data_IF_026099893109
#
_entry.id   IF_026099893109
#
_cell.length_a   1.000
_cell.length_b   1.000
_cell.length_c   1.000
_cell.angle_alpha   90.00
_cell.angle_beta   90.00
_cell.angle_gamma   90.00
#
_symmetry.space_group_name_H-M   'P 1'
#
loop_
_entity.id
_entity.type
_entity.pdbx_description
1 polymer ?
#
# COMPACT_ATOMS: atom_id res chain seq x y z
N UNK A 1 97.91 16.44 -5.93
CA UNK A 1 98.60 16.78 -7.62
C UNK A 1 97.10 15.60 -7.61
N UNK A 2 96.12 16.47 -8.78
CA UNK A 2 95.10 15.30 -9.94
C UNK A 2 94.10 15.32 -9.33
N UNK A 3 93.27 16.25 -9.68
CA UNK A 3 91.52 15.82 -9.17
C UNK A 3 90.75 15.20 -10.40
N UNK A 4 89.95 14.34 -10.19
CA UNK A 4 89.05 14.01 -11.03
C UNK A 4 87.83 14.02 -10.84
N UNK A 5 86.92 15.15 -11.06
CA UNK A 5 85.70 15.58 -11.01
C UNK A 5 84.40 14.55 -11.80
N UNK A 6 83.94 13.47 -11.30
CA UNK A 6 83.13 12.65 -12.24
C UNK A 6 81.63 13.55 -12.08
N UNK A 7 81.06 13.69 -12.78
CA UNK A 7 79.73 14.64 -12.73
C UNK A 7 78.50 13.49 -12.67
N UNK A 8 77.41 13.07 -11.91
CA UNK A 8 76.60 12.48 -11.97
C UNK A 8 75.61 13.73 -12.30
N UNK A 9 74.40 13.43 -13.70
CA UNK A 9 73.40 13.67 -13.77
C UNK A 9 72.26 12.79 -13.37
N UNK A 10 71.62 12.88 -12.27
CA UNK A 10 70.39 12.53 -11.90
C UNK A 10 69.07 12.97 -12.89
N UNK A 11 68.70 12.10 -13.86
CA UNK A 11 67.14 12.57 -14.14
C UNK A 11 65.97 12.14 -13.41
N UNK A 12 65.52 13.37 -13.24
CA UNK A 12 64.09 13.32 -12.38
C UNK A 12 63.10 12.36 -13.65
N UNK A 13 62.82 11.39 -13.55
CA UNK A 13 61.46 11.43 -14.13
C UNK A 13 60.19 11.52 -12.85
N UNK A 14 59.42 12.50 -13.71
CA UNK A 14 58.09 13.16 -12.54
C UNK A 14 56.95 11.95 -13.70
N UNK A 15 57.08 11.22 -12.72
CA UNK A 15 55.35 10.19 -13.25
C UNK A 15 54.06 11.43 -12.81
N UNK A 16 53.64 11.80 -13.82
CA UNK A 16 52.26 12.50 -13.35
C UNK A 16 51.07 11.47 -13.23
N UNK A 17 50.84 10.61 -12.22
CA UNK A 17 49.65 10.10 -11.64
C UNK A 17 48.69 10.72 -12.28
N UNK A 18 47.86 10.54 -13.41
CA UNK A 18 46.53 10.77 -13.82
C UNK A 18 46.32 10.14 -12.72
N UNK A 19 45.28 11.02 -11.44
CA UNK A 19 44.12 10.76 -10.82
C UNK A 19 42.81 11.34 -11.64
N UNK A 20 42.23 10.51 -12.00
CA UNK A 20 40.64 10.36 -12.54
C UNK A 20 40.01 10.48 -11.45
N UNK A 21 39.30 11.65 -11.11
CA UNK A 21 38.11 10.88 -10.49
C UNK A 21 36.84 10.17 -10.00
N UNK A 22 37.19 8.86 -9.43
CA UNK A 22 36.25 7.88 -9.56
C UNK A 22 35.17 8.55 -8.84
N UNK A 23 34.50 8.54 -9.43
CA UNK A 23 32.50 9.20 -9.27
C UNK A 23 32.06 8.18 -8.60
N UNK A 24 32.34 8.16 -7.23
CA UNK A 24 31.68 6.66 -6.46
C UNK A 24 30.25 7.11 -6.97
N UNK A 25 29.64 6.45 -8.24
CA UNK A 25 28.24 6.78 -8.00
C UNK A 25 27.71 6.14 -6.50
N UNK A 26 26.84 7.00 -5.93
CA UNK A 26 26.27 6.38 -4.25
C UNK A 26 25.17 5.19 -4.49
N UNK A 27 25.57 4.29 -4.49
CA UNK A 27 24.31 2.87 -4.52
C UNK A 27 23.21 3.28 -4.00
N UNK A 28 23.14 4.72 -3.23
CA UNK A 28 21.93 4.78 -1.96
C UNK A 28 21.35 5.81 -2.46
N UNK A 29 21.55 6.69 -4.04
CA UNK A 29 20.55 7.75 -4.33
C UNK A 29 19.63 6.84 -5.30
N UNK A 30 19.05 5.02 -5.73
CA UNK A 30 18.90 5.30 -6.68
C UNK A 30 17.57 4.13 -5.86
N UNK A 31 16.54 5.25 -5.32
CA UNK A 31 15.33 4.65 -4.82
C UNK A 31 14.42 5.59 -4.83
N UNK A 32 13.11 5.20 -4.72
CA UNK A 32 12.04 5.87 -4.60
C UNK A 32 11.55 6.14 -3.42
N UNK A 33 10.62 6.82 -2.47
CA UNK A 33 9.72 6.23 -1.13
C UNK A 33 7.92 6.43 -2.18
N UNK A 34 7.65 5.38 -1.93
CA UNK A 34 5.95 4.94 -2.33
C UNK A 34 5.43 5.03 -0.73
N UNK A 35 4.28 6.11 -0.75
CA UNK A 35 3.66 6.26 0.52
C UNK A 35 2.37 5.64 -0.18
N UNK A 36 1.91 3.98 0.88
CA UNK A 36 1.23 3.66 1.06
C UNK A 36 0.23 2.63 2.02
N UNK A 37 -0.35 1.80 2.32
CA UNK A 37 -1.28 1.31 3.21
C UNK A 37 -0.63 0.24 3.99
N UNK A 38 -1.22 -0.11 5.17
CA UNK A 38 -0.66 -1.18 5.92
C UNK A 38 -1.60 -2.20 5.68
N UNK A 39 -2.69 -2.29 4.87
CA UNK A 39 -3.47 -3.30 4.43
C UNK A 39 -2.37 -3.57 3.12
N UNK A 40 -2.22 -3.02 2.37
CA UNK A 40 -1.43 -3.27 1.17
C UNK A 40 0.06 -4.02 1.52
N UNK A 41 0.69 -3.61 2.68
CA UNK A 41 1.51 -4.02 2.86
C UNK A 41 1.82 -5.70 3.51
N UNK A 42 0.25 -5.86 4.55
CA UNK A 42 -0.06 -6.92 5.19
C UNK A 42 -0.71 -7.71 3.89
N UNK A 43 -0.97 -7.54 2.86
CA UNK A 43 -1.46 -8.36 2.03
C UNK A 43 -0.19 -9.26 1.58
N UNK A 44 0.72 -9.06 1.38
CA UNK A 44 1.52 -9.58 0.86
C UNK A 44 2.52 -9.30 -0.38
N UNK A 45 1.63 -8.75 -1.19
CA UNK A 45 1.63 -8.59 -2.50
C UNK A 45 2.84 -7.31 -2.96
N UNK A 46 3.02 -6.32 -1.79
CA UNK A 46 4.48 -5.41 -2.52
C UNK A 46 6.01 -6.41 -2.48
N UNK A 47 5.76 -7.18 -1.25
CA UNK A 47 7.06 -8.56 -1.43
C UNK A 47 7.09 -9.15 -2.32
N UNK A 48 5.96 -9.33 -2.94
CA UNK A 48 6.14 -10.14 -4.56
C UNK A 48 6.56 -9.57 -5.49
N UNK A 49 5.98 -8.28 -5.91
CA UNK A 49 6.17 -7.45 -7.06
C UNK A 49 7.40 -6.53 -6.80
N UNK A 50 7.79 -5.73 -5.82
CA UNK A 50 8.60 -5.02 -5.82
C UNK A 50 9.95 -5.50 -5.93
N UNK A 51 10.65 -6.61 -5.94
CA UNK A 51 11.92 -7.45 -6.16
C UNK A 51 11.82 -7.31 -7.25
N UNK A 52 11.33 -7.69 -8.06
CA UNK A 52 10.79 -8.15 -9.32
C UNK A 52 10.49 -6.50 -10.81
N UNK A 53 10.52 -5.12 -10.42
CA UNK A 53 10.79 -3.69 -10.71
C UNK A 53 12.16 -3.69 -10.67
N UNK A 54 12.84 -3.87 -9.25
CA UNK A 54 14.28 -3.57 -8.84
C UNK A 54 15.28 -4.18 -9.53
N UNK A 55 14.81 -5.43 -9.60
CA UNK A 55 15.61 -6.56 -10.62
C UNK A 55 15.57 -5.49 -12.32
N UNK A 56 14.63 -5.49 -12.27
CA UNK A 56 14.51 -4.97 -14.16
C UNK A 56 14.83 -3.45 -14.18
N UNK A 57 15.02 -2.42 -12.87
CA UNK A 57 15.39 -0.98 -13.28
C UNK A 57 16.31 -0.90 -12.74
N UNK A 58 16.80 -1.18 -11.57
CA UNK A 58 18.13 -0.91 -10.49
C UNK A 58 17.49 -0.04 -9.68
N UNK A 59 16.27 0.33 -9.56
CA UNK A 59 15.64 1.24 -8.63
C UNK A 59 15.22 0.62 -7.47
N UNK A 60 15.82 0.86 -6.59
CA UNK A 60 15.16 0.45 -5.20
C UNK A 60 13.75 1.03 -4.48
N UNK A 61 12.70 0.17 -4.31
CA UNK A 61 11.32 0.63 -3.89
C UNK A 61 11.33 0.77 -2.11
N UNK A 62 11.20 2.30 -1.30
CA UNK A 62 11.42 1.85 0.20
C UNK A 62 9.37 2.37 0.27
N UNK A 63 9.08 1.41 0.91
CA UNK A 63 7.67 1.66 1.14
C UNK A 63 7.60 2.19 2.53
N UNK A 64 6.29 3.52 2.84
CA UNK A 64 6.03 3.56 4.04
C UNK A 64 4.43 3.59 4.17
N UNK A 65 4.68 2.23 4.93
CA UNK A 65 3.11 2.09 5.03
C UNK A 65 2.36 2.12 6.17
N UNK A 66 0.97 3.28 6.22
CA UNK A 66 0.16 3.94 6.90
C UNK A 66 -1.01 3.71 6.34
N UNK A 67 -1.81 4.59 7.42
CA UNK A 67 -3.66 4.82 7.07
C UNK A 67 -3.66 5.20 5.67
N UNK A 68 -4.80 5.65 4.91
CA UNK A 68 -4.89 5.97 3.73
C UNK A 68 -4.40 7.63 3.69
N UNK A 69 -5.26 7.91 5.21
CA UNK A 69 -5.67 9.78 4.97
C UNK A 69 -4.13 10.27 5.28
N UNK A 70 -3.30 9.27 6.01
CA UNK A 70 -1.58 9.49 6.39
C UNK A 70 -0.53 9.35 5.13
N UNK A 71 -1.38 8.69 4.77
CA UNK A 71 -0.65 8.37 2.81
C UNK A 71 -0.66 9.40 1.93
N UNK A 72 -1.47 9.60 1.80
CA UNK A 72 -1.88 11.00 1.35
C UNK A 72 -1.11 12.42 2.03
N UNK A 73 -1.36 12.94 2.96
CA UNK A 73 -0.83 13.89 3.69
C UNK A 73 0.85 13.66 3.49
N UNK A 74 1.37 12.67 3.42
CA UNK A 74 2.78 12.66 3.26
C UNK A 74 2.97 12.88 2.32
N UNK A 75 2.18 12.70 1.00
CA UNK A 75 1.91 13.04 -0.39
C UNK A 75 2.80 14.51 -0.49
N UNK A 76 1.39 15.04 0.22
CA UNK A 76 0.77 16.58 0.49
C UNK A 76 2.16 17.32 0.97
N UNK A 77 3.45 16.96 1.80
CA UNK A 77 4.00 17.68 2.35
C UNK A 77 5.64 17.24 1.65
N UNK A 78 5.19 16.26 0.51
CA UNK A 78 5.98 16.06 -0.60
C UNK A 78 7.67 14.55 -0.04
N UNK A 79 6.78 13.83 1.36
CA UNK A 79 7.38 13.09 2.21
C UNK A 79 7.58 11.38 1.09
N UNK A 80 7.05 11.69 -0.11
CA UNK A 80 7.51 10.55 -1.43
C UNK A 80 7.23 10.94 -2.16
N UNK A 81 7.54 9.77 -3.37
CA UNK A 81 7.82 9.82 -4.72
C UNK A 81 6.38 9.77 -5.27
N UNK A 82 5.86 8.54 -4.53
CA UNK A 82 4.35 8.01 -5.33
C UNK A 82 3.70 7.40 -4.50
N UNK A 83 2.58 7.54 -4.62
CA UNK A 83 1.24 7.70 -3.51
C UNK A 83 0.56 6.11 -4.28
N UNK A 84 0.43 5.06 -3.63
CA UNK A 84 -0.03 3.41 -4.02
C UNK A 84 -1.07 3.45 -2.63
N UNK A 85 -2.49 3.80 -3.16
CA UNK A 85 -3.55 3.57 -1.93
C UNK A 85 -5.11 3.18 -2.77
N UNK A 86 -5.83 2.96 -2.00
CA UNK A 86 -7.12 2.54 -2.62
C UNK A 86 -7.94 3.17 -1.66
N UNK A 87 -8.12 4.54 -1.99
CA UNK A 87 -9.84 5.34 -1.63
C UNK A 87 -9.95 6.27 -2.95
N UNK A 88 -10.36 5.73 -3.89
CA UNK A 88 -10.90 6.75 -5.16
C UNK A 88 -10.99 8.26 -4.78
N UNK A 89 -12.28 8.39 -4.02
CA UNK A 89 -12.72 9.61 -3.35
C UNK A 89 -11.44 10.75 -3.23
N UNK A 90 -10.88 10.22 -2.09
CA UNK A 90 -9.39 10.57 -1.61
C UNK A 90 -8.42 11.04 -2.66
N UNK A 91 -8.27 10.13 -3.50
CA UNK A 91 -7.01 10.26 -4.41
C UNK A 91 -6.96 11.06 -5.57
N UNK A 92 -8.68 11.06 -5.93
CA UNK A 92 -9.28 12.45 -7.03
C UNK A 92 -9.20 13.40 -6.24
N UNK A 93 -9.74 13.92 -5.05
CA UNK A 93 -9.28 14.71 -4.52
C UNK A 93 -7.53 15.25 -4.21
N UNK A 94 -7.02 14.99 -4.01
CA UNK A 94 -5.22 14.53 -3.74
C UNK A 94 -4.97 15.23 -5.78
N UNK A 95 -5.79 14.92 -6.44
CA UNK A 95 -5.23 15.13 -7.91
C UNK A 95 -5.47 16.55 -8.03
N UNK A 96 -6.89 16.58 -7.76
CA UNK A 96 -8.03 17.99 -8.09
C UNK A 96 -7.10 19.28 -6.96
N UNK A 97 -6.84 19.01 -6.11
CA UNK A 97 -5.99 19.85 -5.05
C UNK A 97 -4.33 20.40 -6.07
N UNK A 98 -3.95 19.55 -6.64
CA UNK A 98 -2.75 19.75 -7.37
C UNK A 98 -1.23 19.16 -6.57
N UNK A 99 -1.92 17.94 -5.65
CA UNK A 99 -0.74 17.43 -4.95
C UNK A 99 -0.08 16.60 -5.61
N UNK A 100 -0.97 15.91 -6.60
CA UNK A 100 -0.75 14.52 -7.32
C UNK A 100 -0.61 15.02 -9.14
N UNK A 101 0.19 14.36 -9.65
CA UNK A 101 -0.03 14.61 -11.68
C UNK A 101 -1.21 14.38 -12.39
N UNK A 102 -1.36 12.66 -11.89
CA UNK A 102 -2.32 12.22 -12.28
C UNK A 102 -2.65 10.70 -11.59
N UNK A 103 -3.71 10.56 -11.68
CA UNK A 103 -4.32 9.04 -10.78
C UNK A 103 -4.34 7.84 -11.89
N UNK A 104 -3.83 6.68 -12.01
CA UNK A 104 -3.79 5.78 -12.55
C UNK A 104 -4.36 4.58 -11.72
N UNK A 105 -5.26 4.05 -12.65
CA UNK A 105 -5.88 2.86 -12.15
C UNK A 105 -4.72 1.73 -12.10
N UNK A 106 -4.45 0.46 -10.99
CA UNK A 106 -3.74 -0.10 -11.19
C UNK A 106 -4.19 -1.74 -11.06
N UNK A 107 -4.92 -1.87 -10.57
CA UNK A 107 -5.48 -3.12 -9.61
C UNK A 107 -6.64 -3.07 -9.09
N UNK A 108 -7.84 -4.03 -8.78
CA UNK A 108 -8.30 -4.22 -7.57
C UNK A 108 -8.57 -5.74 -6.84
N UNK A 109 -9.08 -5.55 -5.66
CA UNK A 109 -9.21 -6.86 -4.96
C UNK A 109 -11.12 -6.23 -4.74
N UNK A 110 -11.14 -7.42 -3.17
CA UNK A 110 -12.60 -7.11 -2.88
C UNK A 110 -12.45 -6.73 -1.00
N UNK A 111 -13.37 -6.43 -0.78
CA UNK A 111 -13.46 -6.64 0.98
C UNK A 111 -14.38 -7.56 1.47
N UNK A 112 -14.19 -7.93 2.72
CA UNK A 112 -15.16 -9.36 3.12
C UNK A 112 -15.35 -8.84 4.39
N UNK A 113 -16.43 -9.37 5.25
CA UNK A 113 -16.59 -9.57 6.69
C UNK A 113 -16.22 -10.90 7.18
N UNK A 114 -15.18 -10.65 8.34
CA UNK A 114 -15.34 -11.78 8.60
C UNK A 114 -15.76 -11.74 10.36
N UNK A 115 -15.95 -13.23 10.98
CA UNK A 115 -16.44 -13.47 12.15
C UNK A 115 -16.16 -14.40 12.63
N UNK A 116 -16.75 -14.99 14.42
CA UNK A 116 -16.38 -16.19 14.42
C UNK A 116 -17.66 -16.98 13.49
N UNK A 117 -17.20 -18.62 13.79
CA UNK A 117 -17.95 -19.47 12.97
C UNK A 117 -19.49 -19.69 13.89
N UNK A 118 -19.23 -19.50 14.69
CA UNK A 118 -20.67 -19.51 15.20
C UNK A 118 -21.32 -18.34 14.97
N UNK A 119 -21.19 -17.27 14.02
CA UNK A 119 -22.08 -16.46 13.48
C UNK A 119 -23.69 -15.92 14.48
N UNK A 120 -22.85 -15.55 15.44
CA UNK A 120 -24.08 -14.93 16.52
C UNK A 120 -25.76 -13.98 15.57
N UNK A 121 -25.04 -13.58 14.53
CA UNK A 121 -25.85 -11.99 14.16
C UNK A 121 -26.61 -12.90 12.57
N UNK A 122 -26.15 -13.87 12.47
CA UNK A 122 -26.51 -14.38 11.32
C UNK A 122 -26.27 -14.04 10.13
N UNK A 123 -25.57 -13.57 9.66
CA UNK A 123 -24.99 -13.25 8.40
C UNK A 123 -24.51 -14.20 7.38
N UNK A 124 -24.08 -15.10 7.57
CA UNK A 124 -23.08 -15.92 6.71
C UNK A 124 -24.03 -16.11 5.28
N UNK A 125 -23.60 -16.25 4.29
CA UNK A 125 -23.76 -16.13 3.42
C UNK A 125 -24.55 -15.26 2.49
N UNK A 126 -24.63 -13.81 3.11
CA UNK A 126 -25.00 -12.91 2.95
C UNK A 126 -24.27 -12.55 1.80
N UNK A 127 -25.10 -11.61 0.58
CA UNK A 127 -23.90 -10.78 -0.42
C UNK A 127 -24.68 -9.32 -0.20
N UNK A 128 -25.57 -8.93 0.46
CA UNK A 128 -26.07 -7.78 0.44
C UNK A 128 -25.41 -7.04 1.96
N UNK A 129 -23.90 -6.14 1.96
CA UNK A 129 -23.64 -5.55 2.83
C UNK A 129 -23.83 -4.77 3.86
N UNK A 130 -25.31 -4.11 3.65
CA UNK A 130 -25.49 -3.30 4.73
C UNK A 130 -26.44 -3.85 5.49
N UNK A 131 -27.02 -5.07 4.83
CA UNK A 131 -27.97 -5.93 5.51
C UNK A 131 -27.19 -6.97 6.60
N UNK A 132 -25.97 -6.95 6.33
CA UNK A 132 -24.91 -7.86 7.37
C UNK A 132 -25.10 -7.15 8.56
N UNK A 133 -24.76 -5.69 7.65
CA UNK A 133 -24.15 -4.62 8.63
C UNK A 133 -25.33 -4.25 9.91
N UNK A 134 -26.64 -4.30 9.43
CA UNK A 134 -27.86 -4.18 10.42
C UNK A 134 -28.24 -4.98 10.97
N UNK A 135 -27.85 -6.17 10.57
CA UNK A 135 -28.11 -7.55 11.80
C UNK A 135 -27.37 -7.82 12.55
N UNK A 136 -25.76 -6.91 12.62
CA UNK A 136 -24.88 -6.61 13.70
C UNK A 136 -24.76 -5.82 14.40
N UNK A 137 -25.94 -4.93 14.14
CA UNK A 137 -26.40 -4.06 14.59
C UNK A 137 -27.64 -3.66 15.98
N UNK A 138 -28.39 -5.04 15.21
CA UNK A 138 -29.44 -5.07 15.65
C UNK A 138 -29.08 -6.30 16.98
N UNK A 139 -28.27 -7.14 16.56
CA UNK A 139 -27.95 -8.17 17.55
C UNK A 139 -27.05 -7.78 18.85
N UNK A 140 -26.77 -6.05 18.48
CA UNK A 140 -25.26 -5.72 19.19
C UNK A 140 -24.12 -7.18 19.27
N UNK A 141 -23.98 -7.32 18.50
CA UNK A 141 -22.81 -8.41 18.35
C UNK A 141 -21.49 -7.34 17.95
N UNK A 142 -20.35 -7.85 18.86
CA UNK A 142 -18.98 -6.87 18.72
C UNK A 142 -18.97 -7.16 17.11
N UNK A 143 -18.59 -5.44 17.02
CA UNK A 143 -17.93 -5.10 15.47
C UNK A 143 -16.19 -4.36 15.80
N UNK A 144 -15.43 -5.31 15.46
CA UNK A 144 -14.34 -4.34 15.33
C UNK A 144 -13.74 -3.67 14.24
N UNK A 145 -13.86 -2.26 14.67
CA UNK A 145 -13.73 -1.36 13.12
C UNK A 145 -12.27 0.00 13.46
N UNK A 146 -11.25 -0.47 12.11
CA UNK A 146 -10.14 0.16 12.29
C UNK A 146 -10.26 1.58 13.03
N UNK A 147 -11.43 2.28 12.98
CA UNK A 147 -10.99 3.86 13.35
C UNK A 147 -9.74 4.75 13.44
N UNK A 148 -9.88 4.06 11.90
CA UNK A 148 -8.13 4.89 11.97
C UNK A 148 -7.75 5.64 10.69
N UNK A 149 -8.78 6.41 10.09
CA UNK A 149 -9.00 6.75 9.00
C UNK A 149 -8.56 6.34 7.29
N UNK A 150 -8.27 5.27 7.61
CA UNK A 150 -7.71 4.59 6.33
C UNK A 150 -9.03 4.35 5.02
N UNK A 151 -8.44 3.89 4.15
CA UNK A 151 -9.54 3.36 2.90
C UNK A 151 -10.35 2.65 3.39
N UNK A 152 -10.03 0.89 4.58
CA UNK A 152 -10.75 -0.13 4.83
C UNK A 152 -11.40 0.93 5.60
N UNK A 153 -11.54 1.43 6.87
CA UNK A 153 -12.32 2.50 7.34
C UNK A 153 -13.20 2.85 6.94
N UNK A 154 -12.75 3.81 5.84
CA UNK A 154 -13.92 4.96 5.09
C UNK A 154 -14.57 4.05 3.65
N UNK A 155 -14.21 2.78 3.77
CA UNK A 155 -15.13 1.78 2.76
C UNK A 155 -16.13 1.27 4.16
N UNK A 156 -16.00 1.27 4.89
CA UNK A 156 -16.52 0.17 6.35
C UNK A 156 -17.82 1.47 6.73
N UNK A 157 -17.23 2.98 6.57
CA UNK A 157 -18.02 4.03 7.09
C UNK A 157 -19.33 4.14 5.84
N UNK A 158 -18.94 4.18 4.92
CA UNK A 158 -19.70 4.62 4.00
C UNK A 158 -20.94 3.57 3.32
N UNK A 159 -20.79 1.79 3.97
CA UNK A 159 -21.60 0.84 4.07
C UNK A 159 -22.53 1.41 5.32
N UNK A 160 -22.15 1.77 6.61
CA UNK A 160 -22.85 1.77 7.52
C UNK A 160 -23.92 2.99 7.18
N UNK A 161 -23.30 4.29 6.65
CA UNK A 161 -24.08 5.29 5.85
C UNK A 161 -25.18 4.67 4.92
N UNK A 162 -24.92 3.68 4.64
CA UNK A 162 -26.37 3.04 3.60
C UNK A 162 -27.69 1.93 4.53
N UNK A 163 -26.98 2.25 6.04
CA UNK A 163 -27.81 1.59 7.27
C UNK A 163 -29.03 2.51 7.91
N UNK A 164 -29.74 2.14 8.62
CA UNK A 164 -30.44 3.34 9.56
C UNK A 164 -29.88 3.51 11.00
N UNK A 165 -28.26 3.21 11.20
CA UNK A 165 -27.73 3.27 12.47
C UNK A 165 -26.33 3.70 12.19
N UNK A 166 -26.11 4.94 12.98
CA UNK A 166 -25.06 5.43 13.12
C UNK A 166 -23.68 4.71 14.32
N UNK A 167 -23.38 3.83 13.77
CA UNK A 167 -22.39 2.72 14.58
C UNK A 167 -21.45 3.51 15.60
N UNK A 168 -20.62 4.84 15.31
CA UNK A 168 -20.28 6.11 16.42
C UNK A 168 -21.06 6.15 17.49
N UNK A 169 -22.15 6.02 17.89
CA UNK A 169 -22.93 6.20 18.74
C UNK A 169 -22.54 5.40 19.84
N UNK A 170 -22.42 3.99 18.86
CA UNK A 170 -22.41 2.63 20.07
C UNK A 170 -20.43 2.57 19.89
N UNK A 171 -19.96 3.77 20.27
CA UNK A 171 -18.39 3.35 20.53
C UNK A 171 -17.85 3.36 21.39
N UNK A 172 -17.46 2.18 21.88
CA UNK A 172 -17.00 1.58 23.14
C UNK A 172 -18.16 0.53 23.80
N UNK A 173 -18.90 0.03 23.14
CA UNK A 173 -20.24 -0.88 23.07
C UNK A 173 -19.80 -2.01 22.62
N UNK A 174 -20.56 -1.96 21.65
CA UNK A 174 -20.57 -3.11 20.43
C UNK A 174 -19.75 -2.48 19.72
N UNK A 175 -19.61 -1.60 18.92
CA UNK A 175 -18.71 -0.88 18.01
C UNK A 175 -17.54 -0.53 18.49
N UNK A 176 -16.40 -1.38 18.41
CA UNK A 176 -15.31 -1.15 18.86
C UNK A 176 -13.83 -0.38 17.84
N UNK A 177 -13.91 1.01 18.03
CA UNK A 177 -13.06 1.63 17.05
C UNK A 177 -11.44 1.35 17.66
N UNK A 178 -10.28 0.51 16.90
CA UNK A 178 -8.95 -0.25 17.34
C UNK A 178 -8.06 1.10 17.37
N UNK A 179 -8.30 1.91 16.43
CA UNK A 179 -7.47 3.12 16.11
C UNK A 179 -6.16 2.60 15.31
N UNK A 180 -6.33 1.32 14.53
CA UNK A 180 -4.84 0.51 14.35
C UNK A 180 -5.25 -0.11 13.47
N UNK A 181 -4.01 -0.74 12.82
CA UNK A 181 -4.02 -1.01 11.04
C UNK A 181 -4.83 -2.84 11.18
N UNK A 182 -4.90 -3.00 10.04
CA UNK A 182 -6.01 -4.05 9.57
C UNK A 182 -5.49 -5.38 10.39
N UNK A 183 -3.94 -5.58 10.00
CA UNK A 183 -3.71 -7.21 10.92
C UNK A 183 -3.86 -7.01 12.56
N UNK A 184 -3.15 -5.98 12.94
CA UNK A 184 -3.83 -5.16 14.59
C UNK A 184 -5.31 -5.40 14.86
N UNK A 185 -5.91 -4.93 14.08
CA UNK A 185 -7.70 -4.81 14.31
C UNK A 185 -8.04 -6.16 14.11
N UNK A 186 -7.58 -7.53 12.65
CA UNK A 186 -7.79 -8.51 12.94
C UNK A 186 -7.43 -9.71 14.28
N UNK A 187 -6.35 -9.16 15.12
CA UNK A 187 -6.00 -9.80 16.33
C UNK A 187 -6.73 -9.42 17.34
N UNK A 188 -7.24 -8.30 17.39
CA UNK A 188 -8.38 -7.66 18.31
C UNK A 188 -9.89 -8.54 18.10
N UNK A 189 -10.03 -8.30 16.40
CA UNK A 189 -11.54 -9.11 16.03
C UNK A 189 -11.89 -10.46 16.79
N UNK A 190 -10.97 -11.12 16.01
CA UNK A 190 -10.22 -12.43 17.23
C UNK A 190 -10.78 -12.52 18.46
N UNK A 191 -9.77 -11.79 18.95
CA UNK A 191 -9.97 -11.86 20.80
C UNK A 191 -10.53 -11.43 21.43
N UNK A 192 -11.48 -10.74 20.59
CA UNK A 192 -12.85 -10.38 21.42
C UNK A 192 -14.28 -11.03 20.49
N UNK A 193 -14.03 -11.90 19.37
CA UNK A 193 -15.02 -12.52 18.49
C UNK A 193 -16.10 -12.03 18.39
N UNK A 194 -15.45 -10.59 17.41
CA UNK A 194 -16.29 -9.69 16.66
C UNK A 194 -15.86 -9.69 15.30
N UNK A 195 -17.09 -9.35 14.89
CA UNK A 195 -16.69 -9.39 13.12
C UNK A 195 -16.07 -8.21 12.86
N UNK A 196 -15.68 -8.12 11.40
CA UNK A 196 -14.78 -7.07 11.18
C UNK A 196 -14.79 -6.89 9.42
N UNK A 197 -14.65 -5.76 8.98
CA UNK A 197 -14.35 -5.62 7.73
C UNK A 197 -13.22 -5.19 7.07
N UNK A 198 -12.59 -6.21 6.17
CA UNK A 198 -11.30 -6.28 5.91
C UNK A 198 -10.93 -6.43 4.17
N UNK A 199 -10.27 -6.00 3.60
CA UNK A 199 -9.73 -6.87 2.06
C UNK A 199 -9.34 -8.45 2.17
N UNK A 200 -9.84 -9.39 1.55
CA UNK A 200 -9.67 -10.20 1.40
C UNK A 200 -7.71 -10.72 1.59
N UNK A 201 -7.33 -9.72 0.64
CA UNK A 201 -5.52 -10.14 0.37
C UNK A 201 -5.09 -10.65 2.37
N UNK A 202 -5.17 -8.86 3.11
CA UNK A 202 -4.97 -9.24 4.43
C UNK A 202 -5.40 -10.37 5.31
N UNK A 203 -6.74 -10.84 5.16
CA UNK A 203 -7.64 -11.52 5.50
C UNK A 203 -7.14 -13.18 5.47
N UNK A 204 -6.93 -13.53 4.22
CA UNK A 204 -5.80 -14.91 3.15
C UNK A 204 -4.70 -14.54 4.20
N UNK A 205 -3.99 -13.59 4.04
CA UNK A 205 -2.45 -13.85 4.86
C UNK A 205 -2.48 -13.62 6.30
N UNK A 206 -3.30 -13.33 6.86
CA UNK A 206 -3.73 -13.12 8.46
C UNK A 206 -3.80 -14.72 8.55
N UNK A 207 -2.39 -15.19 9.61
CA UNK A 207 -1.85 -15.96 10.59
C UNK A 207 -2.88 -16.84 11.55
N UNK A 208 -3.21 -15.96 12.66
CA UNK A 208 -3.66 -16.21 14.05
C UNK A 208 -5.82 -16.15 13.45
N UNK A 209 -6.35 -16.70 12.41
CA UNK A 209 -7.73 -16.89 12.47
C UNK A 209 -8.54 -17.55 13.37
N UNK A 210 -7.99 -18.09 14.45
CA UNK A 210 -8.92 -18.92 15.10
C UNK A 210 -9.84 -20.20 14.50
N UNK A 211 -10.80 -19.94 14.39
CA UNK A 211 -12.54 -20.61 14.12
C UNK A 211 -13.08 -19.62 13.25
N UNK A 212 -12.38 -17.50 13.05
CA UNK A 212 -13.15 -17.12 12.43
C UNK A 212 -12.91 -17.49 10.49
N UNK A 213 -13.86 -16.85 10.27
CA UNK A 213 -14.23 -17.23 8.67
C UNK A 213 -14.68 -16.09 8.10
N UNK A 214 -14.71 -16.20 6.21
CA UNK A 214 -15.47 -15.27 5.55
C UNK A 214 -16.90 -15.56 5.73
N UNK A 215 -17.75 -14.58 6.11
CA UNK A 215 -19.27 -14.58 6.59
C UNK A 215 -20.13 -14.39 5.28
N UNK A 216 -19.55 -12.38 4.69
CA UNK A 216 -20.09 -12.08 3.95
C UNK A 216 -19.34 -11.63 2.94
N UNK A 217 -19.36 -12.06 0.97
CA UNK A 217 -18.64 -11.73 0.32
C UNK A 217 -19.52 -11.68 -0.82
N UNK A 218 -18.60 -11.14 -1.97
CA UNK A 218 -19.50 -11.06 -3.39
C UNK A 218 -20.49 -9.70 -3.92
N UNK A 219 -20.61 -8.67 -2.50
CA UNK A 219 -21.44 -7.77 -2.56
C UNK A 219 -20.11 -6.91 -3.83
N UNK A 220 -20.86 -6.19 -4.78
CA UNK A 220 -20.53 -5.02 -5.48
C UNK A 220 -19.62 -4.08 -5.21
N UNK A 221 -20.56 -3.08 -3.98
CA UNK A 221 -19.89 -2.54 -3.13
C UNK A 221 -18.67 -3.17 -2.17
N UNK A 222 -18.05 -3.63 -2.33
CA UNK A 222 -16.92 -4.79 -1.78
C UNK A 222 -15.61 -4.26 -2.62
N UNK A 223 -16.01 -3.89 -3.99
CA UNK A 223 -15.05 -3.25 -4.87
C UNK A 223 -14.07 -2.58 -4.27
N UNK A 224 -12.68 -2.96 -4.36
CA UNK A 224 -11.60 -2.64 -3.51
C UNK A 224 -10.36 -1.88 -5.15
N UNK A 225 -11.10 -0.40 -5.42
CA UNK A 225 -9.89 0.02 -6.57
C UNK A 225 -8.59 0.84 -6.18
N UNK A 226 -7.38 -0.12 -6.38
CA UNK A 226 -6.19 0.80 -6.03
C UNK A 226 -5.69 1.68 -7.20
N UNK A 227 -5.23 2.95 -7.10
CA UNK A 227 -4.72 3.60 -7.56
C UNK A 227 -3.30 4.08 -7.27
N UNK A 228 -2.87 4.60 -8.18
CA UNK A 228 -1.19 4.92 -8.31
C UNK A 228 -0.96 6.34 -8.84
N UNK A 229 -0.35 7.41 -7.91
CA UNK A 229 -0.45 8.60 -8.40
C UNK A 229 1.44 9.19 -7.92
N UNK A 230 1.93 10.29 -9.21
CA UNK A 230 2.64 10.63 -8.41
C UNK A 230 2.52 11.77 -8.22
N UNK A 231 3.70 12.13 -6.78
CA UNK A 231 3.44 13.28 -6.05
C UNK A 231 3.97 14.31 -6.80
N UNK A 232 3.32 15.30 -7.00
CA UNK A 232 3.91 16.56 -8.02
C UNK A 232 4.95 17.44 -7.77
N UNK A 233 5.80 17.16 -8.83
CA UNK A 233 7.04 17.90 -8.80
C UNK A 233 7.17 19.33 -8.98
N UNK A 234 6.56 19.54 -9.61
CA UNK A 234 6.18 21.30 -9.43
C UNK A 234 6.10 22.05 -8.06
N UNK A 235 5.10 21.43 -6.86
CA UNK A 235 5.01 21.41 -5.45
C UNK A 235 6.44 21.04 -5.10
N UNK A 236 6.78 20.29 -5.22
CA UNK A 236 7.52 19.57 -4.44
C UNK A 236 9.43 19.42 -5.53
N UNK A 237 10.06 20.56 -5.18
CA UNK A 237 11.21 19.78 -6.45
C UNK A 237 12.24 18.75 -5.93
N UNK A 238 11.95 17.87 -4.82
CA UNK A 238 12.90 17.30 -3.97
C UNK A 238 12.08 15.64 -4.41
N UNK A 239 10.92 15.19 -4.85
CA UNK A 239 10.11 14.42 -5.43
C UNK A 239 11.37 14.14 -6.93
N UNK A 240 11.77 12.70 -7.00
CA UNK A 240 12.29 11.58 -7.82
C UNK A 240 11.43 11.48 -8.91
N UNK A 241 10.86 12.58 -9.82
CA UNK A 241 9.63 12.41 -10.43
C UNK A 241 10.24 11.40 -12.00
N UNK A 242 10.80 11.04 -12.32
CA UNK A 242 11.69 10.42 -13.36
C UNK A 242 11.37 8.52 -13.14
N UNK A 243 12.04 8.75 -11.60
CA UNK A 243 12.46 7.29 -10.98
C UNK A 243 10.80 7.06 -10.61
N UNK A 244 9.84 7.61 -9.84
CA UNK A 244 8.46 7.59 -9.50
C UNK A 244 7.83 7.08 -10.85
N UNK A 245 7.82 7.75 -12.25
CA UNK A 245 6.90 7.97 -13.38
C UNK A 245 7.33 6.36 -14.14
N UNK A 246 8.75 5.97 -13.48
CA UNK A 246 9.32 4.77 -14.25
C UNK A 246 8.30 3.82 -13.52
N UNK A 247 8.48 3.82 -11.95
CA UNK A 247 7.55 2.84 -11.32
C UNK A 247 6.09 2.74 -11.92
N UNK A 248 5.30 3.70 -12.09
CA UNK A 248 4.15 3.62 -12.51
C UNK A 248 4.12 3.10 -13.68
N UNK A 249 4.49 3.66 -14.74
CA UNK A 249 4.78 2.88 -15.84
C UNK A 249 4.80 1.31 -16.23
N UNK A 250 5.93 0.76 -15.02
CA UNK A 250 5.91 -0.54 -14.95
C UNK A 250 4.79 -1.08 -14.11
N UNK A 251 4.55 -0.39 -13.19
CA UNK A 251 3.03 -1.22 -12.65
C UNK A 251 1.83 -1.33 -13.69
N UNK A 252 1.61 -0.11 -14.16
CA UNK A 252 0.58 0.01 -15.56
C UNK A 252 0.64 -0.84 -16.62
N UNK A 253 2.29 -1.37 -17.07
CA UNK A 253 2.34 -2.24 -17.54
C UNK A 253 2.37 -3.39 -18.22
N UNK A 254 2.32 -4.08 -19.29
CA UNK A 254 1.89 -5.80 -19.04
C UNK A 254 3.02 -6.47 -18.21
N UNK A 255 4.09 -5.69 -17.66
CA UNK A 255 5.06 -6.37 -17.42
C UNK A 255 4.69 -6.60 -15.57
N UNK A 256 4.33 -5.34 -15.15
CA UNK A 256 3.89 -4.86 -13.62
C UNK A 256 2.55 -5.65 -13.53
N UNK A 257 1.37 -5.81 -14.23
CA UNK A 257 0.49 -6.52 -14.55
C UNK A 257 0.06 -8.06 -14.60
N UNK A 258 0.88 -8.55 -15.29
CA UNK A 258 1.66 -9.71 -15.24
C UNK A 258 2.18 -10.24 -14.03
N UNK A 259 2.93 -9.43 -12.98
CA UNK A 259 3.31 -9.43 -11.89
C UNK A 259 2.61 -9.65 -10.67
N UNK A 260 1.54 -8.85 -10.83
CA UNK A 260 0.08 -8.29 -9.64
C UNK A 260 -1.07 -9.74 -9.81
N UNK A 261 -0.82 -10.08 -11.25
CA UNK A 261 -2.17 -11.41 -11.60
C UNK A 261 -1.13 -12.59 -10.85
N UNK A 262 0.28 -12.60 -10.80
CA UNK A 262 0.69 -13.75 -10.45
C UNK A 262 0.75 -14.40 -9.12
N UNK A 263 0.37 -12.90 -8.16
CA UNK A 263 0.49 -13.08 -6.83
C UNK A 263 -1.01 -14.04 -6.57
N UNK A 264 -0.58 -15.04 -5.86
CA UNK A 264 -1.61 -15.93 -5.28
C UNK A 264 -1.26 -16.34 -3.77
N UNK A 265 -2.34 -16.84 -2.80
CA UNK A 265 -2.65 -17.25 -2.10
C UNK A 265 -3.10 -18.53 -1.63
N UNK A 266 -2.33 -19.73 -1.38
CA UNK A 266 -2.90 -21.15 -1.80
C UNK A 266 -3.49 -21.51 -2.90
N UNK A 267 -3.42 -21.27 -3.93
CA UNK A 267 -3.56 -20.77 -5.31
C UNK A 267 -4.97 -19.71 -5.89
N UNK A 268 -4.81 -19.33 -4.75
CA UNK A 268 -5.77 -17.86 -5.30
C UNK A 268 -5.81 -16.78 -5.69
N UNK A 269 -5.97 -16.15 -6.49
CA UNK A 269 -6.04 -14.95 -6.88
C UNK A 269 -6.68 -13.56 -6.28
N UNK A 270 -5.77 -13.05 -5.57
CA UNK A 270 -5.69 -12.04 -4.79
C UNK A 270 -6.17 -10.39 -5.13
N UNK A 271 -5.24 -9.95 -6.67
CA UNK A 271 -5.25 -9.14 -6.91
C UNK A 271 -5.84 -9.08 -8.44
N UNK A 272 -6.45 -8.59 -8.67
CA UNK A 272 -7.22 -8.28 -10.28
C UNK A 272 -6.92 -7.33 -11.13
N UNK A 273 -5.61 -7.29 -11.52
CA UNK A 273 -4.66 -6.36 -12.64
C UNK A 273 -5.90 -5.58 -13.91
N UNK A 274 -6.06 -4.17 -13.41
CA UNK A 274 -7.08 -3.57 -14.37
C UNK A 274 -6.40 -2.08 -15.04
N UNK A 275 -5.22 -1.76 -15.07
CA UNK A 275 -4.71 -0.67 -15.86
C UNK A 275 -4.86 -0.91 -16.97
N UNK A 276 -5.65 0.37 -17.22
CA UNK A 276 -5.71 0.31 -18.95
C UNK A 276 -4.30 0.74 -19.59
N UNK A 277 -4.30 -0.29 -20.43
CA UNK A 277 -2.99 0.08 -21.53
C UNK A 277 -3.13 1.13 -21.85
N UNK A 278 -2.60 2.06 -21.84
CA UNK A 278 -2.95 3.27 -22.54
C UNK A 278 -2.87 3.32 -23.74
N UNK A 279 -4.51 3.59 -24.41
CA UNK A 279 -4.84 4.62 -25.80
C UNK A 279 -3.93 5.08 -26.00
#
# INVERSE_FOLDING_TARGET
MISLHRRLLLGLICAALLFAPMTSASADDDFIIVQSTTSTQNSGLLDHILPKFTEKTDIAVRVVAVGTGQALKNGRNGDGDVVLVHSKPDEDRFVADGWGVKRQDVMYNDFVIVGPAADPAGIRGMTVAEKAFDKIAEAKEPFASRGDDSGTHKAELRLWEKTDVDPVHASGDWYLETGSGMGATLNIAVGKHAYTFTDRGTWLNFANKGDFEILVQGDPQFFNQYGVILVNPEKHPRVRAEKGQTFIDWLTNAAGQKAIASYKIDGQQLFFPNALSGS
#
